data_IF_195147933818
#
_entry.id   IF_195147933818
#
_cell.length_a   1.000
_cell.length_b   1.000
_cell.length_c   1.000
_cell.angle_alpha   90.00
_cell.angle_beta   90.00
_cell.angle_gamma   90.00
#
_symmetry.space_group_name_H-M   'P 1'
#
loop_
_entity.id
_entity.type
_entity.pdbx_description
1 polymer ?
#
# COMPACT_ATOMS: atom_id res chain seq x y z
N UNK A 1 -29.94 -5.12 18.40
CA UNK A 1 -29.53 -3.85 19.32
C UNK A 1 -28.67 -2.61 18.78
N UNK A 2 -28.95 -1.74 18.87
CA UNK A 2 -28.54 -0.34 18.19
C UNK A 2 -27.06 -0.81 17.90
N UNK A 3 -25.70 -1.98 18.72
CA UNK A 3 -24.74 -2.41 17.49
C UNK A 3 -24.60 -3.35 16.23
N UNK A 4 -25.36 -3.96 16.00
CA UNK A 4 -25.71 -4.76 15.58
C UNK A 4 -26.54 -3.70 13.89
N UNK A 5 -27.08 -3.08 14.40
CA UNK A 5 -27.81 -1.95 13.00
C UNK A 5 -26.25 -1.08 12.62
N UNK A 6 -25.47 -0.65 13.70
CA UNK A 6 -24.48 -0.21 13.06
C UNK A 6 -23.68 -0.96 12.44
N UNK A 7 -23.29 -1.97 12.73
CA UNK A 7 -22.90 -2.97 12.09
C UNK A 7 -23.08 -3.35 10.23
N UNK A 8 -24.97 -3.20 11.01
CA UNK A 8 -25.01 -3.51 9.39
C UNK A 8 -24.84 -2.09 8.33
N UNK A 9 -25.35 -0.97 8.39
CA UNK A 9 -25.31 0.17 8.30
C UNK A 9 -23.39 0.77 7.60
N UNK A 10 -22.87 0.40 8.41
CA UNK A 10 -21.47 0.07 8.11
C UNK A 10 -20.84 -0.73 6.69
N UNK A 11 -21.65 -2.38 6.78
CA UNK A 11 -21.28 -2.98 5.89
C UNK A 11 -22.15 -2.70 4.78
N UNK A 12 -23.36 -2.01 4.31
CA UNK A 12 -23.83 -1.42 3.42
C UNK A 12 -23.21 0.11 3.03
N UNK A 13 -22.69 0.37 3.55
CA UNK A 13 -21.52 2.13 3.17
C UNK A 13 -20.22 1.44 2.66
N UNK A 14 -19.92 0.19 2.95
CA UNK A 14 -18.57 -0.47 2.70
C UNK A 14 -19.16 -1.21 1.04
N UNK A 15 -20.11 -2.11 1.46
CA UNK A 15 -20.75 -2.35 -0.20
C UNK A 15 -20.98 -1.39 -1.16
N UNK A 16 -21.70 -0.25 -0.77
CA UNK A 16 -21.53 0.84 -1.82
C UNK A 16 -20.60 1.31 -2.50
N UNK A 17 -19.52 1.42 -1.38
CA UNK A 17 -18.05 2.29 -2.05
C UNK A 17 -17.53 1.57 -2.88
N UNK A 18 -17.44 0.40 -2.65
CA UNK A 18 -16.58 -0.97 -3.40
C UNK A 18 -17.50 -1.12 -4.86
N UNK A 19 -18.54 -0.77 -4.89
CA UNK A 19 -19.35 -0.88 -6.06
C UNK A 19 -19.04 0.24 -6.82
N UNK A 20 -18.72 1.49 -5.73
CA UNK A 20 -18.95 2.80 -6.71
C UNK A 20 -17.50 2.97 -7.19
N UNK A 21 -16.67 2.45 -6.24
CA UNK A 21 -15.13 2.52 -6.80
C UNK A 21 -14.98 1.59 -8.63
N UNK A 22 -15.51 0.56 -8.34
CA UNK A 22 -15.34 -0.05 -9.56
C UNK A 22 -15.61 0.87 -10.85
N UNK A 23 -16.73 0.94 -10.43
CA UNK A 23 -17.27 1.94 -11.73
C UNK A 23 -16.64 3.17 -11.85
N UNK A 24 -16.86 3.65 -10.99
CA UNK A 24 -15.47 4.99 -11.56
C UNK A 24 -14.24 5.01 -12.19
N UNK A 25 -13.28 3.38 -11.59
CA UNK A 25 -12.27 3.33 -11.98
C UNK A 25 -12.74 2.46 -13.62
N UNK A 26 -13.72 1.82 -13.85
CA UNK A 26 -14.11 1.86 -15.54
C UNK A 26 -14.04 2.48 -16.31
N UNK A 27 -15.25 3.89 -15.56
CA UNK A 27 -15.49 4.97 -16.40
C UNK A 27 -14.02 5.81 -16.78
N UNK A 28 -13.25 6.01 -15.47
CA UNK A 28 -11.48 7.09 -15.65
C UNK A 28 -10.81 6.07 -17.26
N UNK A 29 -10.66 4.58 -16.82
CA UNK A 29 -10.32 4.08 -18.23
C UNK A 29 -10.87 4.21 -19.12
N UNK A 30 -12.17 4.68 -19.63
CA UNK A 30 -12.73 4.44 -20.92
C UNK A 30 -12.66 6.12 -21.49
N UNK A 31 -12.59 6.92 -20.40
CA UNK A 31 -12.08 8.28 -20.34
C UNK A 31 -10.82 8.58 -20.93
N UNK A 32 -10.01 7.80 -20.25
CA UNK A 32 -8.70 8.10 -21.09
C UNK A 32 -8.26 7.26 -21.79
N UNK A 33 -9.21 6.22 -22.62
CA UNK A 33 -8.76 5.27 -23.75
C UNK A 33 -9.41 6.88 -25.19
N UNK A 34 -10.18 7.31 -24.24
CA UNK A 34 -10.88 8.26 -25.65
C UNK A 34 -9.98 9.74 -25.40
N UNK A 35 -8.91 10.00 -24.65
CA UNK A 35 -8.16 11.37 -24.62
C UNK A 35 -9.00 12.37 -24.26
N UNK A 36 -9.70 11.69 -23.10
CA UNK A 36 -10.90 12.89 -22.06
C UNK A 36 -9.96 12.82 -21.08
N UNK A 37 -9.35 12.00 -20.65
CA UNK A 37 -8.39 12.70 -19.08
C UNK A 37 -6.78 11.83 -19.56
N UNK A 38 -6.04 12.56 -19.13
CA UNK A 38 -4.37 12.12 -19.40
C UNK A 38 -4.15 11.18 -18.23
N UNK A 39 -2.93 10.84 -18.68
CA UNK A 39 -2.49 9.76 -17.35
C UNK A 39 -2.50 9.78 -16.01
N UNK A 40 -2.46 11.39 -15.38
CA UNK A 40 -2.59 11.70 -13.09
C UNK A 40 -3.86 12.20 -13.43
N UNK A 41 -4.85 12.94 -14.31
CA UNK A 41 -6.26 11.75 -14.05
C UNK A 41 -6.86 10.61 -13.48
N UNK A 42 -6.34 9.81 -14.89
CA UNK A 42 -7.08 8.76 -14.29
C UNK A 42 -6.17 8.13 -13.13
N UNK A 43 -5.13 8.30 -12.98
CA UNK A 43 -4.11 7.84 -11.74
C UNK A 43 -5.07 8.14 -9.98
N UNK A 44 -5.52 9.17 -10.66
CA UNK A 44 -6.39 9.72 -9.28
C UNK A 44 -7.17 8.73 -8.65
N UNK A 45 -7.80 8.00 -9.51
CA UNK A 45 -9.21 7.15 -9.23
C UNK A 45 -8.49 6.09 -9.17
N UNK A 46 -7.38 5.06 -9.61
CA UNK A 46 -6.57 4.43 -8.61
C UNK A 46 -5.89 4.17 -7.77
N UNK A 47 -4.92 5.48 -7.14
CA UNK A 47 -4.30 5.91 -6.32
C UNK A 47 -4.93 5.66 -4.89
N UNK A 48 -4.14 4.89 -3.94
CA UNK A 48 -4.50 4.82 -2.57
C UNK A 48 -4.43 5.94 -1.70
N UNK A 49 -5.23 5.85 -0.76
CA UNK A 49 -4.82 7.04 0.17
C UNK A 49 -3.11 6.80 0.50
N UNK A 50 -2.45 5.56 1.20
CA UNK A 50 -1.25 5.58 1.41
C UNK A 50 -0.28 5.77 0.47
N UNK A 51 -0.56 6.01 -1.22
CA UNK A 51 0.46 6.36 -2.01
C UNK A 51 0.08 7.94 -2.12
N UNK A 52 -1.36 8.50 -1.59
CA UNK A 52 -1.30 10.24 -1.51
C UNK A 52 -0.87 10.54 -0.55
N UNK A 53 -0.76 9.47 0.93
CA UNK A 53 0.38 10.81 1.90
C UNK A 53 1.69 10.44 1.43
N UNK A 54 2.67 9.66 0.67
CA UNK A 54 3.89 9.07 0.81
C UNK A 54 4.08 10.41 -0.75
N UNK A 55 3.55 10.52 -1.70
CA UNK A 55 3.24 11.67 -2.50
C UNK A 55 3.10 13.32 -1.90
N UNK A 56 2.28 13.05 -0.75
CA UNK A 56 2.44 14.27 0.02
C UNK A 56 3.37 14.77 0.64
N UNK A 57 3.57 13.45 1.66
CA UNK A 57 4.87 13.76 3.07
C UNK A 57 5.95 13.85 2.93
N UNK A 58 6.56 12.70 1.66
CA UNK A 58 7.84 12.79 1.12
C UNK A 58 8.28 13.01 -0.26
N UNK A 59 7.56 12.68 -1.20
CA UNK A 59 8.47 12.88 -2.48
C UNK A 59 7.79 14.36 -3.22
N UNK A 60 6.97 15.00 -2.89
CA UNK A 60 6.46 16.59 -3.25
C UNK A 60 6.71 17.53 -2.10
N UNK A 61 7.15 17.07 -0.79
CA UNK A 61 7.24 18.01 0.25
C UNK A 61 8.51 18.56 0.05
N UNK A 62 8.33 20.27 0.50
CA UNK A 62 9.29 20.94 0.31
C UNK A 62 10.42 20.50 1.68
N UNK A 63 11.63 20.62 1.82
CA UNK A 63 12.39 20.56 2.94
C UNK A 63 12.46 19.24 2.80
N UNK A 64 12.22 18.10 2.47
CA UNK A 64 11.85 16.43 2.98
C UNK A 64 12.96 16.06 3.75
N UNK A 65 14.42 16.43 3.85
CA UNK A 65 15.54 16.19 4.61
C UNK A 65 15.54 16.84 5.95
N UNK A 66 14.44 17.27 5.96
CA UNK A 66 14.46 18.02 7.32
C UNK A 66 13.98 17.36 8.34
N UNK A 67 12.74 16.83 8.04
CA UNK A 67 12.10 16.23 8.80
C UNK A 67 11.32 15.20 8.37
N UNK A 68 11.82 14.45 7.22
CA UNK A 68 11.40 13.18 6.84
C UNK A 68 12.24 12.30 6.83
N UNK A 69 12.26 10.70 7.78
CA UNK A 69 13.13 9.61 8.25
C UNK A 69 12.28 8.63 7.58
N UNK A 70 12.65 7.27 6.74
CA UNK A 70 12.43 6.21 5.62
C UNK A 70 13.03 5.05 6.76
N UNK A 71 12.19 4.28 7.22
CA UNK A 71 12.52 2.85 8.03
C UNK A 71 12.09 2.03 6.76
N UNK A 72 12.58 1.97 5.70
CA UNK A 72 12.80 0.88 5.15
C UNK A 72 12.71 -0.97 5.31
N UNK A 73 11.84 -1.51 5.23
CA UNK A 73 11.44 -2.95 5.82
C UNK A 73 11.58 -4.15 4.93
N UNK A 74 12.12 -4.67 4.64
CA UNK A 74 12.17 -6.17 3.54
C UNK A 74 11.57 -6.90 4.67
N UNK A 75 10.63 -8.04 4.16
CA UNK A 75 10.48 -9.31 4.58
C UNK A 75 10.50 -10.45 3.56
N UNK A 76 11.87 -10.89 3.98
CA UNK A 76 12.05 -12.34 3.12
C UNK A 76 11.40 -13.52 3.54
N UNK A 77 11.08 -14.21 2.41
CA UNK A 77 11.04 -15.66 2.42
C UNK A 77 8.71 -15.76 2.77
N UNK A 78 7.89 -14.53 2.96
CA UNK A 78 6.66 -14.68 3.23
C UNK A 78 6.56 -16.05 3.13
N UNK A 79 5.61 -17.12 3.68
CA UNK A 79 5.08 -18.22 3.70
C UNK A 79 3.50 -17.95 3.47
N UNK A 80 2.91 -17.99 1.81
CA UNK A 80 1.52 -17.84 1.31
C UNK A 80 0.70 -19.39 1.97
N UNK A 81 1.11 -20.24 2.74
CA UNK A 81 0.41 -21.06 3.34
C UNK A 81 -0.59 -21.05 4.42
N UNK A 82 -0.30 -19.93 5.05
CA UNK A 82 -1.37 -19.30 6.21
C UNK A 82 -1.56 -18.16 4.89
N UNK A 83 -1.78 -17.68 4.51
CA UNK A 83 -2.36 -16.38 3.44
C UNK A 83 -3.56 -15.19 4.30
N UNK A 84 -4.08 -16.02 4.78
CA UNK A 84 -4.79 -15.37 6.30
C UNK A 84 -3.96 -14.41 6.60
N UNK A 85 -2.70 -14.77 7.65
CA UNK A 85 -1.68 -14.21 8.51
C UNK A 85 -0.90 -13.18 7.24
N UNK A 86 -0.60 -14.19 5.83
CA UNK A 86 0.11 -13.12 4.44
C UNK A 86 -0.36 -11.80 4.48
N UNK A 87 -1.49 -12.03 4.21
CA UNK A 87 -2.21 -10.78 3.31
C UNK A 87 -2.57 -9.38 4.69
N UNK A 88 -1.59 -9.83 5.91
CA UNK A 88 -1.67 -8.48 6.58
C UNK A 88 -0.30 -7.49 6.54
N UNK A 89 1.20 -8.43 5.53
CA UNK A 89 1.89 -7.85 5.62
C UNK A 89 1.91 -7.53 3.65
N UNK A 90 1.39 -8.21 3.37
CA UNK A 90 1.27 -8.19 1.75
C UNK A 90 -0.21 -8.02 0.76
N UNK A 91 -0.09 -7.17 0.14
CA UNK A 91 -1.44 -7.06 -0.94
C UNK A 91 -2.17 -7.95 -1.04
N UNK A 92 -3.24 -8.28 -1.19
CA UNK A 92 -3.39 -10.30 -1.30
C UNK A 92 -5.14 -9.82 -2.11
N UNK A 93 -5.21 -11.15 -3.44
CA UNK A 93 -6.94 -10.84 -2.98
C UNK A 93 -7.03 -12.37 -3.08
N UNK A 94 -7.47 -12.75 -2.28
CA UNK A 94 -8.00 -13.64 -1.69
C UNK A 94 -6.56 -14.38 -1.30
N UNK A 95 -6.34 -15.83 -1.78
CA UNK A 95 -4.93 -16.40 -1.63
C UNK A 95 -3.85 -15.96 -2.47
N UNK A 96 -4.31 -15.19 -3.29
CA UNK A 96 -3.40 -14.90 -4.63
C UNK A 96 -2.90 -13.26 -4.28
N UNK A 97 -1.30 -13.13 -4.53
CA UNK A 97 -0.73 -11.94 -4.24
C UNK A 97 -1.45 -10.75 -5.34
N UNK A 98 -1.48 -9.93 -5.10
CA UNK A 98 -1.45 -8.82 -5.90
C UNK A 98 -0.29 -8.17 -6.21
N UNK A 99 0.37 -8.75 -7.60
CA UNK A 99 1.64 -8.70 -8.09
C UNK A 99 1.19 -6.91 -8.62
N UNK A 100 0.63 -6.28 -8.91
CA UNK A 100 0.36 -4.45 -9.05
C UNK A 100 0.91 -3.78 -8.41
N UNK A 101 0.23 -4.66 -7.02
CA UNK A 101 0.34 -3.74 -6.18
C UNK A 101 1.59 -4.24 -5.51
N UNK A 102 2.00 -5.15 -5.43
CA UNK A 102 3.57 -5.39 -5.18
C UNK A 102 4.79 -4.77 -5.97
N UNK A 103 4.78 -4.42 -6.84
CA UNK A 103 5.66 -3.68 -7.87
C UNK A 103 5.05 -2.09 -7.42
N UNK A 104 4.29 -1.58 -7.39
CA UNK A 104 4.16 -0.10 -7.36
C UNK A 104 4.69 0.20 -5.79
N UNK A 105 4.99 -0.66 -5.03
CA UNK A 105 5.08 -0.57 -3.45
C UNK A 105 6.91 -0.69 -3.68
N UNK A 106 7.16 -1.86 -4.34
CA UNK A 106 8.53 -2.00 -4.97
C UNK A 106 9.01 -0.93 -5.31
N UNK A 107 8.60 -0.35 -6.42
CA UNK A 107 9.53 1.27 -6.80
C UNK A 107 8.97 2.47 -6.04
N UNK A 108 8.23 2.33 -5.53
CA UNK A 108 8.08 3.14 -3.82
C UNK A 108 9.10 2.99 -3.02
N UNK A 109 9.83 2.20 -2.44
CA UNK A 109 10.72 1.60 -1.77
C UNK A 109 12.02 1.56 -2.35
N UNK A 110 12.28 1.36 -3.37
CA UNK A 110 13.28 1.54 -3.82
C UNK A 110 14.22 2.01 -4.66
N UNK A 111 13.44 2.81 -5.21
CA UNK A 111 13.61 4.07 -6.12
C UNK A 111 12.77 5.50 -5.78
N UNK A 112 11.58 5.66 -5.72
CA UNK A 112 11.08 7.14 -5.41
C UNK A 112 11.41 7.24 -4.03
N UNK A 113 11.01 6.83 -2.89
CA UNK A 113 11.69 7.44 -1.96
C UNK A 113 13.82 7.69 -1.93
N UNK A 114 14.12 6.55 -2.05
CA UNK A 114 15.92 6.59 -2.11
C UNK A 114 16.43 8.04 -3.18
N UNK A 115 15.82 8.14 -4.18
CA UNK A 115 15.55 9.59 -5.26
C UNK A 115 15.30 10.77 -4.21
N UNK A 116 14.35 11.06 -3.43
CA UNK A 116 13.79 12.15 -2.38
C UNK A 116 14.32 12.23 -1.53
N UNK A 117 14.88 11.69 -0.55
CA UNK A 117 15.77 11.35 0.70
C UNK A 117 17.21 11.25 0.63
N UNK A 118 17.83 11.70 1.21
CA UNK A 118 19.28 11.79 1.51
C UNK A 118 19.06 10.40 2.46
N UNK A 119 20.38 9.52 1.66
CA UNK A 119 20.69 8.41 2.55
C UNK A 119 20.56 8.22 3.85
N UNK A 120 20.98 9.24 4.56
CA UNK A 120 21.62 9.22 6.17
C UNK A 120 20.05 9.48 6.80
N UNK A 121 18.78 9.90 5.81
CA UNK A 121 17.27 9.88 6.51
C UNK A 121 16.98 8.43 5.95
N UNK A 122 17.44 6.96 5.90
CA UNK A 122 16.94 5.81 5.42
C UNK A 122 17.54 5.16 5.83
N UNK A 123 16.76 4.40 6.99
CA UNK A 123 16.90 3.14 7.62
C UNK A 123 16.38 2.12 6.72
N UNK A 124 17.69 0.95 6.93
CA UNK A 124 17.30 -0.41 6.17
C UNK A 124 17.46 -1.39 6.69
N UNK A 125 16.45 -2.33 6.80
CA UNK A 125 16.51 -3.40 7.89
C UNK A 125 15.53 -4.52 6.73
N UNK A 126 16.32 -5.89 7.14
CA UNK A 126 15.74 -7.01 6.74
C UNK A 126 15.14 -7.86 7.42
N UNK A 127 13.96 -8.69 7.34
CA UNK A 127 13.27 -9.52 8.33
C UNK A 127 13.63 -10.73 7.34
N UNK A 128 13.81 -11.62 8.39
CA UNK A 128 13.45 -13.15 7.72
C UNK A 128 11.85 -13.64 8.00
N UNK A 129 10.93 -14.27 7.16
CA UNK A 129 10.19 -14.59 7.91
C UNK A 129 9.67 -15.76 8.50
N UNK A 130 9.97 -16.43 9.72
CA UNK A 130 10.23 -17.53 10.36
C UNK A 130 9.26 -18.29 10.71
N UNK A 131 8.26 -17.90 10.76
CA UNK A 131 7.06 -19.00 11.06
C UNK A 131 6.05 -18.78 10.31
N UNK A 132 4.91 -19.64 10.41
CA UNK A 132 3.81 -19.83 9.67
C UNK A 132 2.83 -18.43 9.70
N UNK A 133 2.80 -17.94 11.36
CA UNK A 133 2.14 -17.70 11.97
C UNK A 133 2.84 -15.64 12.00
N UNK A 134 4.16 -15.77 11.15
CA UNK A 134 4.81 -14.50 10.59
C UNK A 134 6.34 -14.37 11.19
N UNK A 135 6.30 -12.97 11.85
CA UNK A 135 7.52 -12.61 12.35
C UNK A 135 7.39 -12.39 13.48
N UNK A 136 8.52 -13.07 14.70
CA UNK A 136 9.15 -13.15 15.99
C UNK A 136 9.08 -11.85 16.39
N UNK A 137 9.15 -11.47 17.89
CA UNK A 137 9.87 -10.22 18.54
C UNK A 137 11.37 -11.11 18.49
N UNK A 138 11.85 -11.94 18.73
CA UNK A 138 12.68 -12.29 19.46
C UNK A 138 13.74 -11.78 17.54
N UNK A 139 13.11 -12.42 16.56
CA UNK A 139 14.05 -11.84 15.73
C UNK A 139 13.96 -10.62 14.91
N UNK A 140 13.85 -9.80 16.25
CA UNK A 140 13.36 -8.08 15.95
C UNK A 140 14.51 -7.39 16.77
N UNK A 141 15.86 -7.72 16.92
CA UNK A 141 16.88 -7.68 17.58
C UNK A 141 17.84 -6.55 16.40
N UNK A 142 17.70 -5.70 16.19
CA UNK A 142 19.06 -5.38 15.49
C UNK A 142 19.90 -5.43 16.15
N UNK A 143 20.68 -5.10 15.09
CA UNK A 143 22.41 -5.44 15.05
C UNK A 143 23.10 -4.01 15.42
#
# INVERSE_FOLDING_TARGET
GMQKMMEAHQNEWWSTMSSMQVIFRQAADSLFAQGKLDADQRHNYFMSVTERENIHGILTADSNHRHTLAFLRQLEGISLENWRTARNFIDMSGPEVDREAQRLMDDLRDRKIPERLRASSIIRYSQPWVDPSGIHLDTHKGN
#
